data_IF_923844444975
#
_entry.id   IF_923844444975
#
_cell.length_a   1.000
_cell.length_b   1.000
_cell.length_c   1.000
_cell.angle_alpha   90.00
_cell.angle_beta   90.00
_cell.angle_gamma   90.00
#
_symmetry.space_group_name_H-M   'P 1'
#
loop_
_entity.id
_entity.type
_entity.pdbx_description
1 polymer ?
#
# COMPACT_ATOMS: atom_id res chain seq x y z
N UNK A 1 -7.70 17.47 13.20
CA UNK A 1 -7.37 15.82 13.45
C UNK A 1 -7.18 15.44 11.50
N UNK A 2 -5.83 15.56 11.06
CA UNK A 2 -5.79 15.01 9.73
C UNK A 2 -5.81 13.54 9.76
N UNK A 3 -6.56 12.54 8.86
CA UNK A 3 -6.79 11.52 8.78
C UNK A 3 -6.10 10.38 7.70
N UNK A 4 -5.38 9.58 7.87
CA UNK A 4 -4.47 9.16 6.86
C UNK A 4 -5.32 7.58 6.52
N UNK A 5 -5.46 7.09 5.49
CA UNK A 5 -5.47 5.93 5.34
C UNK A 5 -3.85 4.79 4.94
N UNK A 6 -3.61 3.61 5.68
CA UNK A 6 -2.35 3.20 6.54
C UNK A 6 -2.29 2.13 4.89
N UNK A 7 -1.36 2.44 4.15
CA UNK A 7 -0.58 1.18 2.85
C UNK A 7 0.38 0.44 3.86
N UNK A 8 0.47 -0.64 3.07
CA UNK A 8 1.92 -1.31 2.62
C UNK A 8 2.22 -1.59 1.76
N UNK A 9 3.78 -1.45 1.53
CA UNK A 9 4.14 -1.44 0.09
C UNK A 9 4.89 -2.97 0.48
N UNK A 10 5.17 -3.45 -0.66
CA UNK A 10 6.10 -4.94 -0.57
C UNK A 10 6.47 -5.09 -2.04
N UNK A 11 8.22 -5.50 -1.73
CA UNK A 11 8.94 -5.42 -3.30
C UNK A 11 8.55 -6.78 -3.79
N UNK A 12 9.01 -6.98 -4.86
CA UNK A 12 9.16 -8.21 -5.84
C UNK A 12 10.17 -8.07 -6.97
N UNK A 13 11.10 -9.23 -7.12
CA UNK A 13 11.87 -9.48 -8.39
C UNK A 13 10.76 -9.04 -9.85
N UNK A 14 11.53 -8.89 -10.72
CA UNK A 14 10.87 -8.70 -11.84
C UNK A 14 12.00 -9.67 -13.11
N UNK A 15 11.35 -11.10 -13.01
CA UNK A 15 12.10 -11.91 -13.68
C UNK A 15 11.90 -12.15 -15.52
N UNK A 16 10.88 -10.80 -16.04
CA UNK A 16 11.13 -10.79 -17.41
C UNK A 16 11.22 -9.64 -17.64
N UNK A 17 11.59 -9.16 -19.00
CA UNK A 17 11.68 -7.55 -19.59
C UNK A 17 10.90 -6.95 -19.89
N UNK A 18 10.17 -6.48 -18.67
CA UNK A 18 8.92 -5.73 -18.81
C UNK A 18 8.97 -4.52 -19.74
N UNK A 19 9.96 -3.70 -19.57
CA UNK A 19 10.47 -2.61 -19.64
C UNK A 19 11.04 -2.35 -21.48
N UNK A 20 11.14 -3.50 -22.02
CA UNK A 20 12.11 -3.33 -23.30
C UNK A 20 13.49 -2.93 -23.22
N UNK A 21 13.68 -3.54 -22.34
CA UNK A 21 15.22 -2.84 -22.10
C UNK A 21 16.11 -3.79 -23.24
N UNK A 22 17.65 -2.98 -23.41
CA UNK A 22 18.59 -4.22 -23.96
C UNK A 22 19.16 -5.48 -23.51
N UNK A 23 18.48 -6.44 -24.14
CA UNK A 23 18.93 -7.85 -23.37
C UNK A 23 20.32 -7.98 -22.63
N UNK A 24 21.41 -7.25 -22.89
CA UNK A 24 22.74 -7.13 -22.31
C UNK A 24 22.40 -6.32 -21.22
N UNK A 25 21.63 -5.28 -20.73
CA UNK A 25 21.37 -4.03 -19.88
C UNK A 25 20.49 -5.17 -19.02
N UNK A 26 19.21 -6.01 -19.52
CA UNK A 26 18.87 -6.76 -18.30
C UNK A 26 19.53 -7.67 -17.65
N UNK A 27 20.36 -8.35 -18.30
CA UNK A 27 20.85 -9.34 -18.09
C UNK A 27 21.87 -9.17 -16.89
N UNK A 28 22.75 -8.21 -17.23
CA UNK A 28 23.63 -7.63 -16.31
C UNK A 28 22.79 -7.65 -14.62
N UNK A 29 21.87 -6.88 -14.72
CA UNK A 29 20.98 -6.67 -13.47
C UNK A 29 20.80 -7.78 -12.44
N UNK A 30 21.88 -8.07 -11.27
CA UNK A 30 21.53 -8.66 -10.19
C UNK A 30 20.40 -8.72 -9.42
N UNK A 31 19.24 -9.77 -9.63
CA UNK A 31 17.95 -9.52 -8.99
C UNK A 31 18.50 -10.04 -7.32
N UNK A 32 18.86 -10.14 -6.73
CA UNK A 32 19.29 -11.03 -5.51
C UNK A 32 20.05 -9.88 -4.84
N UNK A 33 20.94 -9.11 -5.67
CA UNK A 33 21.39 -7.84 -5.03
C UNK A 33 20.10 -6.52 -5.23
N UNK A 34 19.91 -6.40 -5.87
CA UNK A 34 18.55 -5.79 -5.98
C UNK A 34 17.57 -6.06 -4.89
N UNK A 35 17.31 -6.90 -4.77
CA UNK A 35 16.27 -7.37 -3.40
C UNK A 35 17.06 -7.03 -2.13
N UNK A 36 18.11 -7.31 -1.93
CA UNK A 36 19.22 -6.78 -0.69
C UNK A 36 19.14 -5.38 -0.34
N UNK A 37 19.37 -4.60 -1.56
CA UNK A 37 19.43 -3.42 -1.65
C UNK A 37 18.00 -2.78 -1.79
N UNK A 38 17.02 -3.64 -1.56
CA UNK A 38 15.68 -2.81 -2.34
C UNK A 38 15.28 -1.74 -1.50
N UNK A 39 15.22 -1.16 -0.65
CA UNK A 39 15.06 0.24 0.26
C UNK A 39 15.56 1.06 0.14
N UNK A 40 17.16 0.84 -0.01
CA UNK A 40 18.00 1.93 -0.90
C UNK A 40 17.83 2.61 -2.12
N UNK A 41 17.65 1.66 -2.93
CA UNK A 41 17.29 1.83 -4.61
C UNK A 41 15.85 2.39 -4.77
N UNK A 42 15.20 2.04 -3.97
CA UNK A 42 13.70 2.95 -3.84
C UNK A 42 13.88 4.40 -2.98
N UNK A 43 14.80 4.27 -2.31
CA UNK A 43 15.21 5.83 -1.54
C UNK A 43 15.56 6.66 -2.59
N UNK A 44 16.81 6.40 -3.57
CA UNK A 44 17.45 6.88 -4.35
C UNK A 44 16.43 7.18 -5.46
N UNK A 45 15.28 6.67 -5.54
CA UNK A 45 13.98 6.84 -6.33
C UNK A 45 13.86 7.97 -5.94
N UNK A 46 12.86 8.03 -4.41
CA UNK A 46 12.26 9.13 -3.85
C UNK A 46 12.55 10.34 -3.84
N UNK A 47 14.07 10.22 -3.75
CA UNK A 47 15.63 11.62 -3.53
C UNK A 47 15.45 11.89 -4.72
N UNK A 48 15.45 11.52 -5.81
CA UNK A 48 15.02 11.64 -7.16
C UNK A 48 14.32 13.07 -7.11
N UNK A 49 13.35 12.22 -6.98
CA UNK A 49 11.75 12.72 -7.21
C UNK A 49 11.58 14.06 -6.23
N UNK A 50 12.10 14.00 -5.08
CA UNK A 50 12.11 15.26 -4.28
C UNK A 50 12.82 15.83 -4.65
N UNK A 51 13.67 15.75 -5.27
CA UNK A 51 15.18 16.68 -5.40
C UNK A 51 14.97 17.57 -7.22
N UNK A 52 13.84 16.95 -7.98
CA UNK A 52 14.09 17.51 -9.27
C UNK A 52 13.20 19.26 -9.17
N UNK A 53 13.88 19.55 -10.25
CA UNK A 53 14.28 21.35 -10.39
C UNK A 53 13.65 21.36 -11.12
N UNK A 54 13.16 20.72 -12.38
CA UNK A 54 12.01 21.04 -13.53
C UNK A 54 10.60 20.60 -12.91
N UNK A 55 10.35 21.77 -12.88
CA UNK A 55 8.66 21.88 -12.62
C UNK A 55 7.95 21.25 -13.72
N UNK A 56 8.57 21.16 -15.30
CA UNK A 56 8.19 20.26 -16.24
C UNK A 56 7.78 18.82 -16.11
N UNK A 57 8.92 17.88 -15.19
CA UNK A 57 8.85 17.08 -15.06
C UNK A 57 8.00 16.61 -13.27
N UNK A 58 7.83 17.17 -12.85
CA UNK A 58 6.98 17.20 -11.86
C UNK A 58 5.65 16.43 -11.82
N UNK A 59 5.72 15.72 -12.11
CA UNK A 59 4.24 14.67 -12.23
C UNK A 59 4.73 13.45 -11.99
N UNK A 60 3.01 12.52 -11.82
CA UNK A 60 3.05 11.11 -11.64
C UNK A 60 2.32 11.23 -12.80
N UNK A 61 2.65 9.92 -13.85
CA UNK A 61 1.71 9.74 -14.80
C UNK A 61 1.17 8.23 -14.59
N UNK A 62 -0.31 8.73 -14.77
CA UNK A 62 -1.43 7.55 -14.42
C UNK A 62 -2.57 7.64 -15.43
N UNK A 63 -2.58 5.71 -15.80
CA UNK A 63 -4.56 5.71 -17.19
C UNK A 63 -3.71 7.35 -18.15
N UNK A 64 -2.68 7.52 -18.79
CA UNK A 64 -2.61 9.00 -19.65
C UNK A 64 -2.49 10.30 -18.88
N UNK A 65 -2.86 10.45 -17.72
CA UNK A 65 -3.12 11.34 -17.09
C UNK A 65 -1.80 12.22 -15.92
N UNK A 66 -1.62 13.05 -16.52
CA UNK A 66 -0.53 13.69 -15.57
C UNK A 66 -0.86 14.81 -14.20
N UNK A 67 -0.38 14.17 -13.02
CA UNK A 67 -0.92 14.18 -11.82
C UNK A 67 0.44 15.14 -11.36
N UNK A 68 0.28 16.45 -10.41
CA UNK A 68 1.46 17.23 -10.17
C UNK A 68 1.67 16.84 -8.79
N UNK A 69 3.08 17.03 -8.62
CA UNK A 69 3.04 16.42 -6.79
C UNK A 69 4.27 17.76 -6.71
N UNK A 70 4.34 17.84 -5.28
CA UNK A 70 5.23 19.11 -4.53
C UNK A 70 5.63 18.11 -3.29
N UNK A 71 7.23 18.11 -3.22
CA UNK A 71 8.13 17.62 -2.08
C UNK A 71 8.04 18.51 -0.77
N UNK A 72 7.75 17.92 0.15
CA UNK A 72 8.43 19.13 1.23
C UNK A 72 9.19 18.61 2.11
N UNK A 73 9.49 17.51 2.72
CA UNK A 73 10.22 16.97 3.42
C UNK A 73 11.02 15.20 2.87
N UNK A 74 12.52 15.14 2.60
CA UNK A 74 13.15 14.51 2.39
C UNK A 74 13.94 14.62 3.43
N UNK A 75 13.52 13.64 4.44
CA UNK A 75 14.67 13.24 5.69
C UNK A 75 14.88 12.24 6.45
N UNK A 76 16.11 11.58 6.49
CA UNK A 76 15.99 10.16 7.45
C UNK A 76 14.71 8.93 6.60
N UNK A 77 15.05 8.51 5.37
CA UNK A 77 13.75 8.20 4.32
C UNK A 77 12.52 8.14 4.57
N UNK A 78 12.43 9.18 5.34
CA UNK A 78 10.75 10.07 5.28
C UNK A 78 10.66 11.08 4.12
N UNK A 79 9.34 11.06 3.61
CA UNK A 79 9.33 11.53 2.61
C UNK A 79 7.38 11.99 2.48
N UNK A 80 7.52 13.38 2.56
CA UNK A 80 6.31 13.99 2.47
C UNK A 80 5.94 15.01 0.69
N UNK A 81 5.08 14.63 0.75
CA UNK A 81 4.94 14.79 -0.24
C UNK A 81 3.42 15.37 -0.77
N UNK A 82 2.64 16.10 -1.53
CA UNK A 82 1.80 16.57 -1.89
C UNK A 82 1.46 15.64 -3.52
N UNK A 83 0.16 15.44 -3.80
CA UNK A 83 0.04 14.90 -5.24
C UNK A 83 -1.66 15.92 -5.53
N UNK A 84 -1.81 16.53 -6.62
CA UNK A 84 -3.00 17.50 -7.15
C UNK A 84 -3.60 16.60 -8.21
N UNK A 85 -5.17 16.50 -7.82
CA UNK A 85 -5.93 15.88 -8.95
C UNK A 85 -6.73 16.71 -9.76
N UNK A 86 -6.57 16.52 -11.11
CA UNK A 86 -7.29 16.90 -11.73
C UNK A 86 -8.63 17.20 -11.91
N UNK A 87 -9.33 17.79 -11.09
CA UNK A 87 -10.65 18.33 -10.93
C UNK A 87 -11.10 19.63 -11.40
N UNK A 88 -12.29 19.63 -12.19
CA UNK A 88 -12.69 20.61 -12.39
C UNK A 88 -14.32 21.29 -11.48
N UNK A 89 -14.20 22.21 -10.55
CA UNK A 89 -14.73 22.92 -9.93
C UNK A 89 -15.72 23.54 -10.58
N UNK A 90 -17.43 23.44 -10.40
CA UNK A 90 -18.35 23.98 -11.36
C UNK A 90 -18.80 25.09 -10.25
N UNK A 91 -19.11 26.22 -10.59
CA UNK A 91 -19.19 27.69 -9.81
C UNK A 91 -20.48 28.05 -10.68
N UNK A 92 -21.12 28.32 -9.94
CA UNK A 92 -23.07 28.37 -9.94
C UNK A 92 -23.16 29.93 -9.76
N UNK A 93 -23.33 30.88 -10.31
CA UNK A 93 -23.25 32.37 -10.15
C UNK A 93 -24.58 33.02 -10.56
N UNK A 94 -25.44 33.14 -10.02
CA UNK A 94 -26.76 34.06 -10.59
C UNK A 94 -27.42 33.54 -11.99
N UNK A 95 -27.62 32.11 -11.77
CA UNK A 95 -27.79 30.92 -12.20
C UNK A 95 -27.14 30.86 -13.87
N UNK A 96 -25.74 31.13 -13.66
CA UNK A 96 -25.00 30.88 -14.39
C UNK A 96 -24.09 30.09 -14.18
N UNK A 97 -23.38 28.73 -14.67
CA UNK A 97 -22.62 27.36 -14.21
C UNK A 97 -21.02 27.66 -15.48
N UNK A 98 -20.16 28.29 -14.27
CA UNK A 98 -18.99 28.15 -15.24
C UNK A 98 -17.78 26.70 -14.06
N UNK A 99 -16.97 26.19 -15.26
CA UNK A 99 -16.33 25.76 -14.84
C UNK A 99 -14.69 26.19 -14.21
N UNK A 100 -14.18 25.97 -13.39
CA UNK A 100 -12.95 26.36 -13.15
C UNK A 100 -11.97 25.08 -12.80
N UNK A 101 -11.10 25.22 -13.41
CA UNK A 101 -10.12 24.18 -12.77
C UNK A 101 -9.32 24.40 -11.71
N UNK A 102 -8.90 23.45 -11.21
CA UNK A 102 -9.63 23.08 -9.56
C UNK A 102 -8.13 21.59 -9.16
N UNK A 103 -7.35 22.36 -8.70
CA UNK A 103 -6.31 21.03 -8.36
C UNK A 103 -6.02 20.94 -6.66
N UNK A 104 -7.17 20.14 -6.14
CA UNK A 104 -6.87 19.90 -4.52
C UNK A 104 -5.93 18.87 -4.75
N UNK A 105 -5.42 18.94 -3.33
CA UNK A 105 -4.30 17.75 -3.29
C UNK A 105 -4.21 17.09 -1.85
N UNK A 106 -3.47 15.70 -2.11
CA UNK A 106 -3.82 14.98 -0.83
C UNK A 106 -2.18 14.73 -0.75
N UNK A 107 -2.22 15.10 0.93
CA UNK A 107 -0.80 14.66 1.42
C UNK A 107 -0.47 13.08 1.46
N UNK A 108 0.44 13.02 1.43
CA UNK A 108 1.08 11.91 1.66
C UNK A 108 1.92 11.45 1.95
N UNK A 109 2.66 10.75 3.09
CA UNK A 109 3.86 10.02 3.90
C UNK A 109 4.41 9.14 3.74
N UNK A 110 5.76 8.77 3.24
CA UNK A 110 5.89 7.80 2.82
C UNK A 110 7.42 7.56 3.76
N UNK A 111 7.22 6.19 4.69
CA UNK A 111 8.39 5.69 5.60
C UNK A 111 9.16 4.83 4.91
N UNK A 112 9.97 4.88 4.10
CA UNK A 112 10.84 4.35 3.37
C UNK A 112 12.33 3.86 4.56
N UNK A 113 12.45 4.18 5.90
CA UNK A 113 12.84 4.02 7.15
C UNK A 113 13.11 1.86 6.89
N UNK A 114 13.97 1.51 7.24
CA UNK A 114 14.64 -0.21 7.32
C UNK A 114 13.16 -0.54 8.20
N UNK A 115 12.84 -1.66 7.84
CA UNK A 115 12.05 -2.84 7.92
C UNK A 115 10.83 -1.98 8.09
N UNK A 116 10.44 -1.11 7.59
CA UNK A 116 8.81 -0.13 7.87
C UNK A 116 8.19 -0.64 6.36
N UNK A 117 8.39 0.29 5.44
CA UNK A 117 7.49 0.24 4.06
C UNK A 117 6.28 0.64 4.08
N UNK A 118 5.72 1.63 5.28
CA UNK A 118 4.92 2.07 4.67
C UNK A 118 4.24 3.46 4.32
N UNK A 119 3.01 3.40 3.72
CA UNK A 119 2.49 4.83 2.96
C UNK A 119 1.51 5.37 3.45
N UNK A 120 1.40 6.56 3.93
CA UNK A 120 0.51 7.01 5.12
C UNK A 120 -0.25 8.14 3.78
N UNK A 121 -1.77 7.83 3.13
CA UNK A 121 -2.30 8.33 2.23
C UNK A 121 -3.50 9.43 3.20
N UNK A 122 -3.68 10.37 2.96
CA UNK A 122 -4.86 12.18 3.52
C UNK A 122 -5.99 11.51 2.68
N UNK A 123 -6.99 10.90 3.80
CA UNK A 123 -8.52 10.94 3.50
C UNK A 123 -8.88 12.12 3.13
N UNK A 124 -9.39 12.92 2.27
CA UNK A 124 -9.75 14.48 2.07
C UNK A 124 -10.41 14.17 0.79
N UNK A 125 -11.24 15.51 0.53
CA UNK A 125 -11.87 15.56 -0.55
C UNK A 125 -11.35 15.70 -2.06
N UNK A 126 -10.02 15.77 -2.05
CA UNK A 126 -8.91 15.82 -3.64
C UNK A 126 -9.21 14.50 -4.21
N UNK A 127 -9.15 13.35 -3.87
CA UNK A 127 -9.70 12.16 -4.36
C UNK A 127 -10.80 11.53 -3.67
N UNK A 128 -11.35 10.52 -4.46
CA UNK A 128 -12.68 9.89 -4.34
C UNK A 128 -12.41 8.57 -3.25
N UNK A 129 -11.02 8.19 -3.45
CA UNK A 129 -10.65 7.22 -2.32
C UNK A 129 -9.07 7.26 -2.22
N UNK A 130 -8.34 6.74 -1.15
CA UNK A 130 -7.41 6.97 -1.22
C UNK A 130 -6.39 5.71 -2.04
N UNK A 131 -7.21 4.88 -2.34
CA UNK A 131 -6.21 4.10 -3.06
C UNK A 131 -6.08 3.79 -4.65
N UNK A 132 -7.11 5.40 -4.92
CA UNK A 132 -6.44 6.09 -6.38
C UNK A 132 -5.11 6.62 -6.67
N UNK A 133 -4.44 7.19 -4.96
CA UNK A 133 -3.27 7.66 -5.06
C UNK A 133 -2.36 6.63 -4.76
N UNK A 134 -2.67 5.69 -3.81
CA UNK A 134 -2.10 4.52 -4.16
C UNK A 134 -1.54 3.96 -5.41
N UNK A 135 -2.62 3.91 -6.44
CA UNK A 135 -2.32 3.19 -7.64
C UNK A 135 -1.29 4.21 -8.34
N UNK A 136 -1.90 5.60 -8.50
CA UNK A 136 -0.76 6.94 -9.09
C UNK A 136 1.03 6.48 -8.67
N UNK A 137 0.90 5.75 -7.36
CA UNK A 137 2.17 6.03 -6.62
C UNK A 137 2.52 4.36 -7.29
N UNK A 138 2.50 3.76 -6.60
CA UNK A 138 2.62 2.65 -7.56
C UNK A 138 2.98 1.98 -8.91
N UNK A 139 2.14 2.80 -10.36
CA UNK A 139 2.76 2.90 -11.16
C UNK A 139 3.54 3.29 -11.21
N UNK A 140 3.75 4.93 -10.86
CA UNK A 140 5.49 5.61 -11.52
C UNK A 140 6.54 4.66 -10.83
N UNK A 141 6.38 4.53 -8.93
CA UNK A 141 7.56 3.37 -8.72
C UNK A 141 8.05 2.11 -9.43
N UNK A 142 6.81 1.92 -9.93
CA UNK A 142 6.72 -0.06 -10.42
C UNK A 142 7.95 0.51 -11.65
N UNK A 143 7.41 1.48 -12.76
CA UNK A 143 8.33 2.24 -13.85
C UNK A 143 9.54 2.56 -13.52
N UNK A 144 9.78 3.39 -12.36
CA UNK A 144 10.88 3.75 -11.89
C UNK A 144 12.27 2.35 -11.22
N UNK A 145 11.38 1.53 -11.05
CA UNK A 145 12.60 0.21 -10.42
C UNK A 145 12.63 -1.13 -11.48
N UNK A 146 11.86 -0.98 -12.59
CA UNK A 146 12.09 -1.66 -13.63
C UNK A 146 13.45 -2.07 -13.72
N UNK A 147 14.19 -1.13 -14.05
CA UNK A 147 15.72 -1.29 -14.17
C UNK A 147 16.49 -2.18 -13.25
N UNK A 148 16.42 -1.75 -12.50
CA UNK A 148 16.50 -2.35 -11.35
C UNK A 148 16.07 -4.07 -10.81
N UNK A 149 15.61 -4.54 -12.05
CA UNK A 149 14.40 -5.42 -12.10
C UNK A 149 13.73 -5.89 -10.52
N UNK A 150 13.10 -5.07 -10.44
CA UNK A 150 12.69 -4.48 -8.82
C UNK A 150 11.00 -3.80 -9.15
N UNK A 151 10.25 -4.63 -8.36
CA UNK A 151 8.95 -3.50 -8.66
C UNK A 151 8.09 -4.05 -7.13
N UNK A 152 7.30 -3.11 -6.63
CA UNK A 152 6.54 -3.22 -5.71
C UNK A 152 5.01 -3.10 -5.88
N UNK A 153 3.97 -3.23 -4.37
CA UNK A 153 2.98 -3.59 -5.12
C UNK A 153 2.50 -3.09 -3.57
N UNK A 154 1.10 -1.38 -3.86
CA UNK A 154 1.00 -0.76 -2.58
C UNK A 154 -0.72 -1.08 -2.38
N UNK A 155 -0.77 -1.75 -1.15
CA UNK A 155 -1.59 -2.14 -0.57
C UNK A 155 -2.48 -1.65 0.66
N UNK A 156 -3.19 -1.53 0.78
CA UNK A 156 -4.29 -0.63 2.46
C UNK A 156 -4.36 -1.85 2.98
N UNK A 157 -3.97 -1.63 4.46
CA UNK A 157 -4.17 -2.24 5.65
C UNK A 157 -5.47 -2.62 6.19
N UNK A 158 -6.00 -3.62 6.57
CA UNK A 158 -7.14 -3.35 7.15
C UNK A 158 -7.41 -4.05 8.64
N UNK A 159 -8.30 -3.93 9.24
CA UNK A 159 -8.49 -4.80 10.54
C UNK A 159 -8.95 -5.77 10.39
N UNK A 160 -8.21 -6.83 11.08
CA UNK A 160 -8.59 -8.61 11.63
C UNK A 160 -9.95 -8.50 11.89
N UNK A 161 -10.71 -7.71 12.73
CA UNK A 161 -12.30 -8.13 13.05
C UNK A 161 -12.86 -8.69 11.42
N UNK A 162 -13.19 -7.36 10.68
CA UNK A 162 -13.60 -7.58 9.14
C UNK A 162 -14.00 -9.34 9.11
N UNK A 163 -12.62 -10.51 9.05
CA UNK A 163 -12.32 -11.64 8.63
C UNK A 163 -13.91 -12.27 9.85
N UNK A 164 -13.20 -11.96 11.43
CA UNK A 164 -14.01 -13.05 12.18
C UNK A 164 -15.82 -11.95 12.22
N UNK A 165 -16.05 -11.12 11.83
CA UNK A 165 -17.48 -10.72 11.58
C UNK A 165 -17.93 -11.35 10.39
N UNK A 166 -17.15 -11.85 9.18
CA UNK A 166 -18.17 -12.13 7.87
C UNK A 166 -18.19 -13.83 8.45
N UNK A 167 -17.05 -13.92 9.01
CA UNK A 167 -16.96 -15.37 9.65
C UNK A 167 -18.11 -16.11 10.83
N UNK A 168 -18.37 -15.45 11.33
CA UNK A 168 -19.60 -15.68 11.98
C UNK A 168 -20.76 -15.42 11.83
N UNK A 169 -20.92 -14.43 11.07
CA UNK A 169 -22.28 -14.53 9.91
C UNK A 169 -22.17 -15.31 9.18
N UNK A 170 -21.55 -15.98 8.54
CA UNK A 170 -21.38 -17.25 7.77
C UNK A 170 -22.10 -18.52 8.64
N UNK A 171 -21.04 -18.84 9.56
CA UNK A 171 -21.81 -19.87 10.42
C UNK A 171 -22.47 -20.05 10.90
N UNK A 172 -23.15 -18.52 11.63
CA UNK A 172 -24.28 -19.02 11.90
C UNK A 172 -25.84 -18.94 10.59
N UNK A 173 -25.32 -19.26 9.56
CA UNK A 173 -26.32 -19.40 8.31
C UNK A 173 -26.33 -20.58 7.73
N UNK A 174 -25.25 -20.73 7.11
CA UNK A 174 -25.16 -22.20 6.32
C UNK A 174 -23.93 -22.83 6.09
N UNK A 175 -22.81 -22.13 6.82
CA UNK A 175 -21.16 -22.80 7.30
C UNK A 175 -20.46 -21.91 5.58
N UNK A 176 -19.39 -22.31 5.51
CA UNK A 176 -18.41 -21.90 4.56
C UNK A 176 -17.34 -22.78 4.13
N UNK A 177 -17.82 -23.15 2.86
CA UNK A 177 -17.00 -24.04 1.65
C UNK A 177 -15.56 -24.11 1.52
N UNK A 178 -15.31 -22.56 1.48
CA UNK A 178 -13.49 -22.34 1.73
C UNK A 178 -13.55 -20.99 2.15
N UNK A 179 -11.85 -20.98 2.46
CA UNK A 179 -11.28 -19.55 2.27
C UNK A 179 -9.67 -19.75 1.70
N UNK A 180 -9.67 -18.56 1.36
CA UNK A 180 -8.54 -18.66 0.63
C UNK A 180 -7.41 -17.59 1.09
N UNK A 181 -6.24 -17.63 1.66
CA UNK A 181 -5.19 -16.66 2.08
C UNK A 181 -4.18 -16.42 1.02
N UNK A 182 -4.31 -15.24 0.15
CA UNK A 182 -2.94 -14.85 -0.86
C UNK A 182 -2.14 -14.32 0.23
N UNK A 183 -0.95 -14.50 0.10
CA UNK A 183 0.72 -14.60 0.78
C UNK A 183 1.45 -13.52 -0.48
N UNK A 184 1.63 -11.84 0.16
CA UNK A 184 2.43 -11.64 -0.64
C UNK A 184 3.98 -11.96 -1.14
N UNK A 185 4.61 -11.53 -1.96
CA UNK A 185 6.04 -12.10 -2.14
C UNK A 185 7.00 -12.08 -0.73
N UNK A 186 7.90 -12.91 -0.28
CA UNK A 186 7.85 -12.64 0.69
C UNK A 186 9.63 -11.51 1.15
N UNK A 187 9.31 -10.58 1.60
CA UNK A 187 10.16 -9.85 1.40
C UNK A 187 10.59 -8.44 2.98
N UNK A 188 9.47 -8.20 3.77
CA UNK A 188 9.27 -7.81 4.94
C UNK A 188 9.44 -9.11 5.88
N UNK A 189 10.84 -8.71 6.90
CA UNK A 189 10.58 -9.69 7.84
C UNK A 189 9.40 -9.93 9.12
N UNK A 190 9.07 -9.29 9.23
CA UNK A 190 8.06 -9.04 10.19
C UNK A 190 6.51 -9.76 9.57
N UNK A 191 6.39 -9.25 8.25
CA UNK A 191 5.14 -10.09 7.93
C UNK A 191 5.22 -11.72 7.16
N UNK A 192 6.65 -11.75 6.40
CA UNK A 192 7.56 -13.31 6.37
C UNK A 192 7.18 -13.97 7.67
N UNK A 193 7.84 -13.49 8.72
CA UNK A 193 7.52 -14.54 9.82
C UNK A 193 6.23 -14.89 10.16
N UNK A 194 5.19 -14.09 9.62
CA UNK A 194 3.87 -14.32 10.06
C UNK A 194 3.04 -15.58 9.03
N UNK A 195 3.70 -15.66 7.82
CA UNK A 195 3.17 -16.44 7.12
C UNK A 195 4.22 -18.18 7.22
N UNK A 196 5.40 -18.28 7.85
CA UNK A 196 6.02 -18.83 8.29
C UNK A 196 7.11 -19.06 6.86
N UNK A 197 8.35 -20.52 7.32
CA UNK A 197 9.29 -20.55 6.15
C UNK A 197 8.87 -21.28 5.45
N UNK A 198 8.10 -22.14 5.43
CA UNK A 198 7.51 -23.26 4.23
C UNK A 198 7.28 -21.70 3.20
N UNK A 199 5.96 -21.27 3.00
CA UNK A 199 5.50 -20.77 2.15
C UNK A 199 6.44 -19.57 2.00
N UNK A 200 7.10 -18.83 2.57
CA UNK A 200 8.40 -18.07 2.05
C UNK A 200 9.36 -18.60 1.54
N UNK A 201 9.80 -20.08 1.69
CA UNK A 201 10.63 -20.42 0.76
C UNK A 201 10.18 -20.70 -0.74
N UNK A 202 9.04 -21.20 -0.44
CA UNK A 202 8.05 -21.92 -1.67
C UNK A 202 7.91 -20.52 -2.78
N UNK A 203 7.51 -19.45 -1.83
CA UNK A 203 7.67 -18.43 -2.49
C UNK A 203 8.77 -17.84 -3.80
N UNK A 204 9.82 -17.51 -2.98
CA UNK A 204 11.28 -17.37 -3.37
C UNK A 204 11.98 -18.29 -4.22
N UNK A 205 11.74 -19.53 -4.19
CA UNK A 205 12.05 -20.43 -5.51
C UNK A 205 11.00 -20.68 -6.60
N UNK A 206 10.07 -20.50 -6.18
CA UNK A 206 8.94 -20.74 -7.53
C UNK A 206 8.67 -18.91 -7.90
N UNK A 207 9.37 -17.88 -7.80
CA UNK A 207 8.96 -16.74 -7.68
C UNK A 207 7.76 -16.36 -8.16
N UNK A 208 6.76 -16.80 -6.93
CA UNK A 208 4.87 -16.67 -6.69
C UNK A 208 4.62 -16.03 -5.36
N UNK A 209 3.47 -15.45 -5.61
CA UNK A 209 2.41 -15.22 -4.35
C UNK A 209 1.69 -15.78 -4.10
N UNK A 210 2.10 -17.07 -3.19
CA UNK A 210 1.28 -17.98 -3.15
C UNK A 210 -0.17 -18.02 -2.32
N UNK A 211 -1.23 -18.45 -2.63
CA UNK A 211 -2.30 -18.90 -2.45
C UNK A 211 -2.95 -19.65 -1.31
N UNK A 212 -3.18 -20.34 -0.15
CA UNK A 212 -3.44 -21.54 0.56
C UNK A 212 -4.98 -21.12 0.41
N UNK A 213 -5.46 -22.60 -0.19
CA UNK A 213 -6.52 -22.78 -0.31
C UNK A 213 -7.03 -23.76 0.73
N UNK A 214 -8.08 -23.17 1.85
CA UNK A 214 -8.99 -24.24 2.70
C UNK A 214 -10.15 -24.60 2.36
N UNK A 215 -10.17 -25.77 2.36
CA UNK A 215 -11.75 -26.55 1.52
C UNK A 215 -12.43 -27.31 2.92
N UNK A 216 -13.67 -27.48 3.40
CA UNK A 216 -14.26 -28.42 3.86
C UNK A 216 -14.46 -29.87 3.31
N UNK A 217 -13.80 -30.18 4.21
CA UNK A 217 -13.80 -32.04 3.85
C UNK A 217 -15.56 -32.45 4.03
N UNK A 218 -15.83 -33.40 3.28
CA UNK A 218 -17.19 -34.32 2.84
C UNK A 218 -18.28 -32.87 2.90
N UNK A 219 -18.00 -32.28 1.88
CA UNK A 219 -19.00 -30.88 2.19
C UNK A 219 -19.32 -30.65 3.28
N UNK A 220 -18.81 -30.98 4.40
CA UNK A 220 -18.55 -29.82 5.66
C UNK A 220 -18.27 -28.51 5.70
N UNK A 221 -18.66 -28.31 6.13
CA UNK A 221 -17.72 -26.32 6.89
C UNK A 221 -16.46 -26.21 6.99
N UNK A 222 -15.22 -25.60 6.54
CA UNK A 222 -13.86 -25.43 6.70
C UNK A 222 -14.05 -24.89 8.69
N UNK A 223 -13.27 -25.58 9.30
CA UNK A 223 -12.72 -25.49 10.41
C UNK A 223 -12.15 -24.30 10.48
N UNK A 224 -12.49 -23.01 11.49
CA UNK A 224 -11.64 -21.14 11.49
C UNK A 224 -12.36 -21.44 12.72
N UNK A 225 -10.71 -21.72 13.63
CA UNK A 225 -11.21 -21.91 15.09
C UNK A 225 -10.27 -20.63 15.87
N UNK A 226 -11.30 -19.76 16.30
CA UNK A 226 -10.40 -18.46 16.77
C UNK A 226 -9.07 -18.28 17.75
N UNK A 227 -8.97 -19.86 18.27
CA UNK A 227 -7.45 -19.88 19.18
C UNK A 227 -6.71 -20.40 18.14
N UNK A 228 -6.76 -21.27 16.86
CA UNK A 228 -5.95 -21.52 16.06
C UNK A 228 -4.64 -20.79 15.80
N UNK A 229 -3.81 -20.82 16.12
CA UNK A 229 -2.08 -19.42 16.34
C UNK A 229 -2.43 -19.45 14.96
N UNK A 230 -1.88 -20.75 13.85
CA UNK A 230 -1.38 -20.57 12.53
C UNK A 230 -2.87 -19.77 11.62
N UNK A 231 -3.83 -19.97 11.99
CA UNK A 231 -4.91 -19.30 11.09
C UNK A 231 -4.81 -17.70 11.84
N UNK A 232 -4.93 -17.42 12.80
CA UNK A 232 -4.62 -16.27 13.16
C UNK A 232 -3.14 -15.42 12.50
N UNK A 233 -2.31 -16.13 12.71
CA UNK A 233 -0.99 -15.88 12.02
C UNK A 233 -1.42 -15.37 10.57
N UNK A 234 -2.09 -16.29 9.49
CA UNK A 234 -2.49 -16.24 8.35
C UNK A 234 -3.28 -15.03 8.22
N UNK A 235 -4.13 -14.91 9.25
CA UNK A 235 -5.06 -13.42 8.79
C UNK A 235 -4.33 -12.33 8.70
N UNK A 236 -3.45 -12.43 10.16
CA UNK A 236 -2.60 -11.10 10.43
C UNK A 236 -1.40 -10.61 9.40
N UNK A 237 -0.94 -11.58 8.33
CA UNK A 237 -0.48 -11.53 7.34
C UNK A 237 -1.29 -10.67 6.60
N UNK A 238 -1.64 -11.50 5.98
CA UNK A 238 -2.96 -10.84 4.46
C UNK A 238 -3.27 -9.22 5.37
N UNK A 239 -4.24 -8.81 6.29
CA UNK A 239 -4.26 -7.74 6.97
C UNK A 239 -3.07 -6.35 6.81
N UNK A 240 -2.21 -7.17 6.94
CA UNK A 240 -0.74 -6.38 7.41
C UNK A 240 -0.03 -6.45 6.04
N UNK A 241 -0.50 -7.12 5.13
CA UNK A 241 0.16 -6.69 3.59
C UNK A 241 -1.19 -6.17 2.70
N UNK A 242 -2.34 -6.48 3.23
CA UNK A 242 -3.42 -5.52 2.68
C UNK A 242 -3.97 -6.42 1.29
N UNK A 243 -3.55 -7.60 1.06
CA UNK A 243 -4.12 -8.89 0.58
C UNK A 243 -5.03 -9.42 0.98
N UNK A 244 -6.27 -9.10 0.26
CA UNK A 244 -7.98 -9.67 0.34
C UNK A 244 -7.95 -11.14 1.01
N UNK A 245 -8.62 -11.25 1.89
CA UNK A 245 -8.37 -13.04 2.32
C UNK A 245 -10.32 -12.89 1.46
N UNK A 246 -10.24 -14.24 0.69
CA UNK A 246 -11.84 -14.39 0.67
C UNK A 246 -12.25 -15.83 1.21
N UNK A 247 -13.63 -15.59 1.44
CA UNK A 247 -14.07 -16.34 2.01
C UNK A 247 -15.66 -16.63 0.95
N UNK A 248 -15.85 -18.23 0.78
CA UNK A 248 -16.81 -18.64 0.66
C UNK A 248 -18.06 -19.32 1.51
N UNK A 249 -18.80 -18.42 1.75
CA UNK A 249 -19.96 -19.18 2.30
C UNK A 249 -21.14 -19.81 1.65
N UNK A 250 -21.57 -20.73 1.94
CA UNK A 250 -22.48 -21.74 1.54
C UNK A 250 -23.36 -21.25 1.35
N UNK A 251 -23.73 -21.45 -0.28
CA UNK A 251 -25.31 -21.35 -1.16
C UNK A 251 -25.17 -19.40 -1.52
N UNK A 252 -23.91 -19.02 -1.27
CA UNK A 252 -23.61 -17.38 -1.22
C UNK A 252 -22.73 -16.97 -2.32
N UNK A 253 -22.35 -15.90 -2.93
CA UNK A 253 -20.95 -15.34 -3.58
C UNK A 253 -20.03 -15.34 -2.74
N UNK A 254 -18.56 -15.19 -3.23
CA UNK A 254 -17.74 -15.32 -2.31
C UNK A 254 -17.83 -13.75 -1.77
N UNK A 255 -17.23 -13.58 -0.42
CA UNK A 255 -17.25 -12.31 0.07
C UNK A 255 -15.22 -12.13 0.05
N UNK A 256 -14.92 -10.57 -0.18
CA UNK A 256 -14.15 -10.40 0.14
C UNK A 256 -13.29 -9.10 1.55
N UNK A 257 -12.39 -10.33 1.76
CA UNK A 257 -12.24 -9.33 3.08
C UNK A 257 -10.96 -8.14 3.20
N UNK A 258 -11.52 -6.99 3.82
CA UNK A 258 -9.74 -6.05 3.72
C UNK A 258 -10.25 -4.95 2.82
N UNK A 259 -12.28 -4.79 2.41
CA UNK A 259 -12.48 -3.94 1.43
C UNK A 259 -12.70 -2.89 2.11
N UNK A 260 -13.65 -3.08 3.02
CA UNK A 260 -14.70 -2.02 4.09
C UNK A 260 -13.89 -1.77 5.36
N UNK A 261 -13.11 -2.45 5.49
CA UNK A 261 -12.36 -1.80 6.98
C UNK A 261 -10.53 -1.71 6.58
N UNK A 262 -10.79 -0.31 6.01
CA UNK A 262 -9.44 0.24 5.73
C UNK A 262 -8.86 1.03 7.55
N UNK A 263 -7.28 0.19 6.97
CA UNK A 263 -7.02 1.09 8.66
C UNK A 263 -6.79 2.54 8.59
N UNK A 264 -6.91 3.38 9.67
CA UNK A 264 -7.28 4.42 9.70
C UNK A 264 -6.20 5.42 10.49
N UNK A 265 -5.81 6.04 10.60
CA UNK A 265 -4.49 6.78 11.65
C UNK A 265 -5.04 8.39 11.85
N UNK A 266 -4.52 8.90 12.85
CA UNK A 266 -4.91 10.35 12.91
C UNK A 266 -3.11 11.12 13.63
N UNK A 267 -3.39 12.19 12.97
CA UNK A 267 -2.16 13.06 12.65
C UNK A 267 -2.86 14.81 13.52
N UNK A 268 -2.28 15.31 14.36
CA UNK A 268 -2.10 16.38 15.00
C UNK A 268 -2.29 17.54 13.30
N UNK A 269 -3.32 17.78 13.50
CA UNK A 269 -3.40 19.33 12.25
C UNK A 269 -1.99 19.79 11.71
N UNK A 270 -1.23 20.22 12.96
CA UNK A 270 -0.42 21.48 12.79
C UNK A 270 0.68 20.58 12.42
N UNK A 271 0.96 19.43 12.41
CA UNK A 271 2.03 18.24 11.99
C UNK A 271 2.21 18.93 10.80
N UNK A 272 1.01 18.54 9.54
CA UNK A 272 0.75 18.64 8.48
C UNK A 272 0.11 19.89 7.31
N UNK A 273 0.07 20.92 8.14
CA UNK A 273 -0.33 22.21 7.80
C UNK A 273 0.84 23.19 7.75
N UNK A 274 0.83 23.68 6.48
CA UNK A 274 1.96 25.35 6.71
C UNK A 274 3.82 24.22 6.38
N UNK A 275 3.63 23.48 5.49
CA UNK A 275 4.84 22.31 5.53
C UNK A 275 6.06 23.33 4.86
N UNK A 276 5.32 24.08 4.41
CA UNK A 276 6.73 25.33 3.66
C UNK A 276 7.20 26.23 4.54
N UNK A 277 6.69 26.33 6.04
CA UNK A 277 7.37 27.51 6.61
C UNK A 277 8.15 26.86 7.28
N UNK A 278 9.36 27.38 7.12
CA UNK A 278 11.21 26.89 7.30
C UNK A 278 11.13 26.92 8.92
N UNK A 279 10.40 27.89 9.57
CA UNK A 279 10.29 28.47 11.06
C UNK A 279 9.76 26.76 12.09
N UNK A 280 9.44 25.90 11.43
CA UNK A 280 8.69 24.75 12.12
C UNK A 280 8.81 23.38 11.91
N UNK A 281 9.77 23.44 10.61
CA UNK A 281 10.58 22.19 10.29
C UNK A 281 10.74 21.15 11.14
N UNK A 282 11.50 21.34 12.48
CA UNK A 282 12.04 20.23 12.92
C UNK A 282 10.67 20.01 14.05
N UNK A 283 9.93 20.78 14.60
CA UNK A 283 8.92 20.25 15.21
C UNK A 283 8.09 19.78 14.20
N UNK A 284 7.64 20.19 13.04
CA UNK A 284 6.27 19.31 12.82
C UNK A 284 7.35 17.81 11.94
N UNK A 285 8.19 17.48 11.48
CA UNK A 285 9.09 16.39 11.65
C UNK A 285 8.78 15.72 12.42
N UNK A 286 9.73 16.04 13.94
CA UNK A 286 9.03 14.87 14.79
C UNK A 286 7.86 14.70 15.26
N UNK A 287 6.91 14.84 14.90
CA UNK A 287 5.21 14.90 14.93
C UNK A 287 5.19 13.80 14.34
N UNK A 288 5.40 13.96 13.05
CA UNK A 288 5.87 13.11 11.95
C UNK A 288 6.43 11.62 12.23
N UNK A 289 7.09 11.42 13.00
CA UNK A 289 7.83 10.59 13.11
C UNK A 289 7.31 9.49 14.06
N UNK A 290 7.10 10.37 15.59
CA UNK A 290 5.81 10.32 16.07
C UNK A 290 4.78 9.07 15.73
N UNK A 291 4.33 10.29 14.66
CA UNK A 291 2.94 9.66 14.02
C UNK A 291 3.03 8.20 13.44
N UNK A 292 4.57 8.04 12.75
CA UNK A 292 4.56 6.78 11.75
C UNK A 292 5.06 5.58 12.82
N UNK A 293 5.30 6.37 13.91
CA UNK A 293 6.17 5.17 14.78
C UNK A 293 4.82 4.31 15.67
N UNK A 294 3.85 5.03 15.81
CA UNK A 294 2.68 4.46 16.08
C UNK A 294 2.03 3.69 15.30
N UNK A 295 2.01 3.45 13.88
CA UNK A 295 1.75 2.91 13.12
C UNK A 295 2.03 1.09 13.39
N UNK A 296 0.87 0.58 13.93
CA UNK A 296 0.88 -0.84 13.96
C UNK A 296 1.18 -1.68 12.97
N UNK A 297 1.61 -3.04 13.13
CA UNK A 297 2.07 -4.11 11.78
C UNK A 297 0.32 -4.63 11.57
N UNK A 298 -0.36 -4.79 12.22
CA UNK A 298 -1.71 -5.40 12.30
C UNK A 298 -2.57 -4.61 13.24
N UNK A 299 -3.89 -4.43 12.66
CA UNK A 299 -4.66 -3.88 13.41
C UNK A 299 -6.13 -5.19 13.72
N UNK A 300 -6.38 -4.94 15.41
CA UNK A 300 -7.62 -6.12 15.61
C UNK A 300 -8.88 -5.26 14.83
#
# INVERSE_FOLDING_TARGET
>A
MAKFQIFQYLFRPVMENQAGLPAEVFQAVNVQDSLTRKQELFGNVLDDLACEQNEQEKYYQFNGEKFKYRSFINQGDIYVIRIANNKKAKLESDFNVSELDNHPSCLVIIDNRKDRQIIAIERNVAFSKASMVADILQNTFRLKLLSNRLTLDIAGKFHTAEFWQVRNSSMNLKGIDYVDFPFGYPNLPAISDLVGEYFTDLAKRTNSEPTLHLQGQNHESVNLDPTDIWLLNAIKACAASGKPILIKPKGSQVRKIGVESPVIEEIADIAVKELSSHDLFDSKFNLIVEFLNKIKLVYE
#
